data_IF_986210373346
#
_entry.id   IF_986210373346
#
_cell.length_a   1.000
_cell.length_b   1.000
_cell.length_c   1.000
_cell.angle_alpha   90.00
_cell.angle_beta   90.00
_cell.angle_gamma   90.00
#
_symmetry.space_group_name_H-M   'P 1'
#
loop_
_entity.id
_entity.type
_entity.pdbx_description
1 polymer ?
#
# COMPACT_ATOMS: atom_id res chain seq x y z
N UNK A 1 19.36 9.68 8.23
CA UNK A 1 19.94 9.04 9.40
C UNK A 1 18.90 7.88 9.35
N UNK A 2 18.89 6.67 9.41
CA UNK A 2 18.66 4.84 9.63
C UNK A 2 18.42 4.81 11.19
N UNK A 3 18.83 5.52 11.90
CA UNK A 3 18.92 5.19 13.48
C UNK A 3 17.41 6.34 13.67
N UNK A 4 17.15 7.08 13.30
CA UNK A 4 15.81 8.19 13.43
C UNK A 4 14.47 7.63 14.10
N UNK A 5 14.19 6.32 13.51
CA UNK A 5 13.09 5.75 13.29
C UNK A 5 13.51 5.17 13.07
N UNK A 6 14.19 3.27 13.80
CA UNK A 6 14.06 2.28 13.56
C UNK A 6 12.70 1.97 13.56
N UNK A 7 12.19 1.09 12.22
CA UNK A 7 10.85 0.21 12.39
C UNK A 7 11.21 -0.95 13.47
N UNK A 8 9.50 -0.84 14.50
CA UNK A 8 10.13 -2.31 15.19
C UNK A 8 9.74 -2.84 14.17
N UNK A 9 10.96 -4.01 14.39
CA UNK A 9 10.86 -5.51 13.42
C UNK A 9 10.26 -6.55 14.20
N UNK A 10 9.85 -5.87 16.16
CA UNK A 10 9.50 -7.19 16.34
C UNK A 10 7.89 -6.94 16.47
N UNK A 11 7.03 -6.17 15.52
CA UNK A 11 5.62 -6.37 15.51
C UNK A 11 5.57 -7.95 14.55
N UNK A 12 4.27 -8.25 15.38
CA UNK A 12 3.89 -9.63 14.53
C UNK A 12 3.52 -9.48 13.06
N UNK A 13 2.95 -8.39 12.88
CA UNK A 13 2.40 -7.72 11.62
C UNK A 13 3.68 -8.10 10.55
N UNK A 14 4.72 -7.72 11.21
CA UNK A 14 5.60 -8.17 9.90
C UNK A 14 6.41 -9.01 8.81
N UNK A 15 5.87 -9.18 8.05
CA UNK A 15 6.02 -10.65 6.89
C UNK A 15 7.34 -10.92 7.18
N UNK A 16 7.75 -12.13 7.45
CA UNK A 16 9.18 -12.56 6.85
C UNK A 16 9.55 -12.58 5.73
N UNK A 17 11.08 -11.94 5.48
CA UNK A 17 10.97 -12.11 4.02
C UNK A 17 11.30 -13.85 3.24
N UNK A 18 10.40 -13.62 2.21
CA UNK A 18 10.70 -14.91 1.56
C UNK A 18 10.44 -14.56 -0.04
N UNK A 19 10.59 -15.72 -0.59
CA UNK A 19 10.31 -15.84 -2.43
C UNK A 19 9.22 -15.67 -2.56
N UNK A 20 8.18 -15.39 -3.20
CA UNK A 20 6.95 -15.67 -3.56
C UNK A 20 7.12 -16.33 -4.86
N UNK A 21 6.41 -17.14 -5.25
CA UNK A 21 6.25 -18.39 -6.30
C UNK A 21 5.40 -17.53 -7.21
N UNK A 22 5.14 -18.61 -8.06
CA UNK A 22 3.92 -17.45 -9.35
C UNK A 22 2.97 -17.65 -8.75
N UNK A 23 2.19 -18.72 -8.43
CA UNK A 23 0.52 -19.21 -7.92
C UNK A 23 0.56 -18.07 -6.73
N UNK A 24 1.45 -17.77 -5.59
CA UNK A 24 1.47 -16.81 -4.56
C UNK A 24 1.21 -15.31 -5.26
N UNK A 25 1.69 -14.85 -6.38
CA UNK A 25 1.76 -13.58 -7.16
C UNK A 25 0.72 -13.74 -7.56
N UNK A 26 -0.01 -14.77 -8.40
CA UNK A 26 -1.27 -14.27 -9.50
C UNK A 26 -2.12 -14.91 -8.68
N UNK A 27 -2.75 -15.06 -7.44
CA UNK A 27 -3.79 -15.05 -6.11
C UNK A 27 -3.76 -13.99 -5.72
N UNK A 28 -2.56 -12.75 -5.93
CA UNK A 28 -2.31 -11.59 -5.00
C UNK A 28 -2.99 -10.17 -6.20
N UNK A 29 -3.71 -9.22 -5.34
CA UNK A 29 -4.25 -8.28 -6.06
C UNK A 29 -3.37 -7.30 -5.66
N UNK A 30 -2.72 -6.16 -6.18
CA UNK A 30 -1.76 -4.98 -5.66
C UNK A 30 -2.79 -3.71 -6.09
N UNK A 31 -3.31 -2.96 -5.07
CA UNK A 31 -3.71 -1.84 -4.55
C UNK A 31 -2.65 -0.67 -4.51
N UNK A 32 -3.14 0.58 -4.81
CA UNK A 32 -3.00 1.83 -4.58
C UNK A 32 -2.53 2.83 -5.28
N UNK A 33 -1.12 3.60 -5.04
CA UNK A 33 -0.76 4.43 -5.83
C UNK A 33 -0.12 4.27 -7.17
N UNK A 34 1.32 5.27 -7.24
CA UNK A 34 2.22 4.77 -8.57
C UNK A 34 2.85 3.69 -8.58
N UNK A 35 3.26 3.24 -7.91
CA UNK A 35 3.73 1.95 -7.51
C UNK A 35 3.18 0.87 -7.97
N UNK A 36 1.92 0.11 -7.77
CA UNK A 36 1.28 -0.16 -7.98
C UNK A 36 0.92 -0.12 -9.79
N UNK A 37 0.72 0.93 -10.27
CA UNK A 37 0.53 1.76 -11.76
C UNK A 37 1.95 0.92 -12.10
N UNK A 38 2.92 1.20 -11.82
CA UNK A 38 4.24 0.83 -12.15
C UNK A 38 4.49 -0.67 -12.58
N UNK A 39 3.81 -1.46 -11.34
CA UNK A 39 3.78 -3.35 -11.72
C UNK A 39 2.93 -3.75 -12.42
N UNK A 40 2.02 -3.19 -12.73
CA UNK A 40 1.23 -3.20 -14.10
C UNK A 40 1.71 -3.13 -15.74
N UNK A 41 2.26 -1.56 -15.22
CA UNK A 41 2.97 -1.21 -16.64
C UNK A 41 4.37 -1.95 -17.07
N UNK A 42 5.16 -2.08 -16.43
CA UNK A 42 6.15 -3.26 -16.31
C UNK A 42 6.00 -4.53 -16.30
N UNK A 43 4.58 -4.80 -16.68
CA UNK A 43 4.12 -6.43 -17.14
C UNK A 43 4.44 -7.59 -15.87
N UNK A 44 4.36 -7.14 -14.38
CA UNK A 44 5.19 -7.89 -13.74
C UNK A 44 3.68 -8.36 -13.01
N UNK A 45 2.42 -7.64 -12.84
CA UNK A 45 1.20 -8.44 -12.87
C UNK A 45 0.38 -8.08 -14.05
N UNK A 46 -1.24 -8.50 -14.35
CA UNK A 46 -2.28 -8.40 -15.17
C UNK A 46 -2.80 -7.61 -14.43
N UNK A 47 -4.02 -6.94 -15.99
CA UNK A 47 -5.00 -6.06 -15.44
C UNK A 47 -6.01 -6.26 -14.61
N UNK A 48 -5.73 -7.93 -14.57
CA UNK A 48 -6.66 -8.64 -13.43
C UNK A 48 -6.51 -8.66 -11.62
N UNK A 49 -5.48 -7.83 -11.66
CA UNK A 49 -4.47 -8.13 -10.38
C UNK A 49 -4.13 -6.80 -9.57
N UNK A 50 -4.27 -5.58 -10.65
CA UNK A 50 -4.37 -4.51 -10.11
C UNK A 50 -5.74 -3.25 -9.89
N UNK A 51 -5.31 -2.61 -8.96
CA UNK A 51 -6.48 -1.55 -8.54
C UNK A 51 -5.85 -0.62 -8.06
N UNK A 52 -5.47 0.70 -8.80
CA UNK A 52 -5.31 1.79 -7.93
C UNK A 52 -5.02 2.70 -9.41
N UNK A 53 -4.64 3.81 -9.09
CA UNK A 53 -4.16 5.47 -10.20
C UNK A 53 -3.10 6.08 -9.72
N UNK A 54 -2.33 6.28 -10.06
CA UNK A 54 -0.98 7.31 -10.27
C UNK A 54 -1.63 8.99 -9.41
N UNK A 55 -0.79 9.31 -8.41
CA UNK A 55 -1.16 10.70 -7.68
C UNK A 55 -2.36 10.22 -6.65
N UNK A 56 -3.07 8.90 -6.32
CA UNK A 56 -3.99 8.51 -5.61
C UNK A 56 -3.07 8.73 -4.16
N UNK A 57 -3.83 9.80 -3.36
CA UNK A 57 -3.26 9.90 -1.89
C UNK A 57 -4.16 9.26 -0.98
N UNK A 58 -4.15 9.35 0.07
CA UNK A 58 -4.64 8.20 1.35
C UNK A 58 -6.25 8.62 1.48
N UNK A 59 -6.14 10.05 1.69
CA UNK A 59 -7.51 10.88 2.12
C UNK A 59 -8.33 10.64 0.77
N UNK A 60 -8.31 10.40 -0.23
CA UNK A 60 -9.16 10.36 -1.29
C UNK A 60 -9.37 8.73 -2.35
N UNK A 61 -8.22 7.75 -1.15
CA UNK A 61 -8.76 6.36 -1.64
C UNK A 61 -9.88 5.44 -1.61
N UNK A 62 -10.73 6.07 -0.74
CA UNK A 62 -11.89 5.85 -0.44
C UNK A 62 -12.98 5.98 -1.68
N UNK A 63 -13.04 7.23 -2.36
CA UNK A 63 -13.84 8.37 -2.60
C UNK A 63 -13.17 7.90 -4.05
N UNK A 64 -12.17 7.98 -4.66
CA UNK A 64 -11.96 7.67 -5.89
C UNK A 64 -12.15 6.54 -6.76
N UNK A 65 -13.29 6.62 -7.71
CA UNK A 65 -13.38 5.70 -8.29
C UNK A 65 -12.12 5.40 -9.60
N UNK A 66 -11.28 4.66 -9.33
CA UNK A 66 -10.51 4.25 -10.02
C UNK A 66 -10.20 3.23 -11.02
N UNK A 67 -11.46 2.03 -10.64
CA UNK A 67 -11.24 0.61 -11.31
C UNK A 67 -12.34 0.63 -11.80
N UNK A 68 -11.85 0.27 -12.84
CA UNK A 68 -12.43 -0.48 -14.70
C UNK A 68 -12.56 -1.97 -14.94
N UNK A 69 -13.91 -2.25 -14.84
CA UNK A 69 -13.42 -3.95 -15.86
C UNK A 69 -14.00 -3.80 -17.40
N UNK A 70 -13.27 -4.52 -17.84
CA UNK A 70 -13.90 -4.50 -19.23
C UNK A 70 -15.29 -5.34 -20.21
N UNK A 71 -15.74 -5.64 -19.06
CA UNK A 71 -17.26 -6.50 -19.19
C UNK A 71 -18.40 -5.68 -18.53
N UNK A 72 -17.61 -4.07 -17.84
CA UNK A 72 -18.62 -3.17 -17.00
C UNK A 72 -18.54 -2.48 -17.32
N UNK A 73 -19.34 -1.33 -17.76
CA UNK A 73 -19.63 0.35 -17.79
C UNK A 73 -19.07 0.85 -17.05
N UNK A 74 -19.30 0.66 -15.48
CA UNK A 74 -18.72 1.42 -14.39
C UNK A 74 -17.33 1.57 -13.76
N UNK A 75 -17.24 2.24 -13.24
CA UNK A 75 -16.12 2.84 -12.32
C UNK A 75 -16.47 2.60 -10.99
N UNK A 76 -15.33 2.11 -10.11
CA UNK A 76 -15.19 1.32 -8.94
C UNK A 76 -13.92 1.76 -8.09
N UNK A 77 -14.20 2.48 -6.78
CA UNK A 77 -13.45 2.84 -5.76
C UNK A 77 -12.57 0.98 -5.80
N UNK A 78 -11.21 1.34 -5.24
CA UNK A 78 -10.65 0.05 -4.48
C UNK A 78 -11.43 -1.08 -3.81
N UNK A 79 -11.86 -0.74 -2.40
CA UNK A 79 -12.93 -1.28 -1.91
C UNK A 79 -13.63 -2.00 -2.62
N UNK A 80 -14.77 -0.94 -3.17
CA UNK A 80 -15.67 -1.89 -3.80
C UNK A 80 -15.72 -2.87 -4.90
N UNK A 81 -13.88 -2.55 -6.17
CA UNK A 81 -13.34 -3.70 -7.03
C UNK A 81 -12.58 -5.15 -6.38
N UNK A 82 -12.62 -4.93 -5.41
CA UNK A 82 -11.57 -6.33 -4.48
C UNK A 82 -12.56 -7.19 -4.78
N UNK A 83 -14.29 -7.41 -4.35
CA UNK A 83 -14.69 -8.47 -4.30
C UNK A 83 -15.02 -9.29 -5.45
N UNK A 84 -15.18 -8.21 -6.28
CA UNK A 84 -15.55 -8.82 -7.85
C UNK A 84 -13.84 -9.44 -8.29
N UNK A 85 -12.70 -8.94 -7.67
CA UNK A 85 -11.52 -9.53 -8.53
C UNK A 85 -11.03 -11.28 -7.47
N UNK A 86 -11.96 -11.58 -6.03
CA UNK A 86 -11.49 -12.17 -5.76
C UNK A 86 -10.25 -13.00 -5.24
N UNK A 87 -9.93 -11.82 -5.01
CA UNK A 87 -8.52 -11.64 -4.94
C UNK A 87 -8.15 -13.22 -3.44
N UNK A 88 -7.09 -13.86 -3.44
CA UNK A 88 -6.64 -14.41 -1.86
C UNK A 88 -5.61 -13.06 -1.16
N UNK A 89 -5.32 -12.47 -1.71
CA UNK A 89 -4.09 -11.28 -0.66
C UNK A 89 -4.43 -9.78 -1.35
N UNK A 90 -4.83 -9.18 -0.91
CA UNK A 90 -4.18 -7.86 -1.11
C UNK A 90 -3.35 -6.63 -1.01
N UNK A 91 -2.57 -6.35 -1.51
CA UNK A 91 -1.32 -5.59 -1.48
C UNK A 91 -1.64 -4.14 -1.40
N UNK A 92 -1.63 -3.36 -0.12
CA UNK A 92 -1.74 -1.81 -0.49
C UNK A 92 -0.65 -1.26 -0.24
N UNK A 93 -0.72 -0.01 -1.64
CA UNK A 93 0.81 0.40 -1.44
C UNK A 93 -0.12 1.86 -1.60
N UNK A 94 -0.08 3.08 -0.39
CA UNK A 94 -0.07 4.31 -0.19
C UNK A 94 0.70 5.18 0.48
N UNK A 95 0.88 5.99 0.41
CA UNK A 95 1.11 7.25 1.42
C UNK A 95 1.94 7.73 0.42
N UNK A 96 2.71 7.24 -0.58
CA UNK A 96 4.07 8.11 -1.33
C UNK A 96 3.56 9.58 -1.83
N UNK A 97 2.04 9.74 -1.85
CA UNK A 97 1.81 10.98 -2.03
C UNK A 97 1.05 12.47 -1.31
N UNK A 98 1.71 11.03 0.01
CA UNK A 98 1.12 12.46 1.46
C UNK A 98 2.48 12.88 1.90
N UNK A 99 3.59 12.36 1.63
CA UNK A 99 5.22 12.87 2.59
C UNK A 99 5.32 13.83 2.38
N UNK A 100 4.90 14.73 1.73
CA UNK A 100 5.23 16.00 1.22
C UNK A 100 5.66 17.55 2.60
N UNK A 101 4.84 17.11 3.78
CA UNK A 101 4.61 17.70 5.14
C UNK A 101 3.31 18.55 5.03
N UNK A 102 2.44 18.04 3.97
CA UNK A 102 1.16 18.80 4.28
C UNK A 102 -0.28 18.05 5.14
N UNK A 103 0.24 16.70 5.20
CA UNK A 103 -0.85 15.78 6.22
C UNK A 103 0.68 15.34 7.28
N UNK A 104 -0.48 15.55 8.18
CA UNK A 104 0.24 14.97 9.41
C UNK A 104 -0.09 13.51 9.50
N UNK A 105 0.94 13.01 10.30
CA UNK A 105 0.88 11.34 10.78
C UNK A 105 -0.37 10.93 11.57
N UNK A 106 -0.86 11.86 12.33
CA UNK A 106 -2.11 11.28 12.73
C UNK A 106 -3.48 11.52 11.83
N UNK A 107 -3.33 12.35 10.93
CA UNK A 107 -4.46 12.57 9.71
C UNK A 107 -4.18 11.26 9.18
N UNK A 108 -3.01 11.10 8.23
CA UNK A 108 -2.67 9.88 7.78
C UNK A 108 -2.88 8.44 8.18
N UNK A 109 -2.72 8.43 9.37
CA UNK A 109 -2.97 7.07 9.85
C UNK A 109 -4.67 6.66 10.06
N UNK A 110 -5.16 7.21 10.38
CA UNK A 110 -6.87 7.51 10.49
C UNK A 110 -7.74 7.26 9.41
N UNK A 111 -7.05 7.90 8.43
CA UNK A 111 -7.28 7.43 6.78
C UNK A 111 -7.17 6.48 6.02
N UNK A 112 -5.61 6.10 6.43
CA UNK A 112 -5.20 4.58 6.14
C UNK A 112 -5.89 3.61 6.87
N UNK A 113 -5.84 3.64 8.14
CA UNK A 113 -6.87 2.54 9.17
C UNK A 113 -8.30 2.56 8.23
N UNK A 114 -8.55 3.07 7.98
CA UNK A 114 -10.12 3.56 7.45
C UNK A 114 -10.60 2.75 6.23
N UNK A 115 -9.28 2.63 5.39
CA UNK A 115 -9.19 2.30 3.86
C UNK A 115 -8.54 0.80 3.87
N UNK A 116 -7.77 0.57 5.18
CA UNK A 116 -8.36 -0.80 5.45
C UNK A 116 -9.21 -1.62 5.89
N UNK A 117 -9.53 -1.10 6.69
CA UNK A 117 -11.07 -1.18 7.12
C UNK A 117 -12.28 -1.55 6.49
N UNK A 118 -12.36 -1.05 5.40
CA UNK A 118 -13.07 -0.50 4.04
C UNK A 118 -12.86 -1.75 3.34
N UNK A 119 -11.48 -2.36 2.84
CA UNK A 119 -11.28 -2.99 1.86
C UNK A 119 -11.81 -4.74 2.60
N UNK A 120 -11.46 -4.76 4.18
CA UNK A 120 -11.62 -5.84 4.87
C UNK A 120 -13.24 -6.26 4.73
N UNK A 121 -13.87 -5.14 5.25
CA UNK A 121 -15.17 -5.06 5.15
C UNK A 121 -16.15 -5.34 4.34
N UNK A 122 -15.66 -4.85 3.26
CA UNK A 122 -15.68 -5.33 1.81
C UNK A 122 -15.58 -6.79 1.30
N UNK A 123 -14.85 -7.51 1.35
CA UNK A 123 -13.86 -8.35 1.04
C UNK A 123 -13.46 -9.55 2.44
N UNK A 124 -13.72 -9.94 3.05
CA UNK A 124 -13.09 -10.57 4.73
C UNK A 124 -11.97 -12.27 4.08
N UNK A 125 -12.13 -12.15 3.32
CA UNK A 125 -11.41 -13.63 2.72
C UNK A 125 -10.38 -13.58 2.23
N UNK A 126 -9.87 -12.29 1.84
CA UNK A 126 -8.60 -11.77 1.66
C UNK A 126 -7.89 -11.32 2.55
N UNK A 127 -6.55 -12.01 2.60
CA UNK A 127 -5.52 -11.35 3.52
C UNK A 127 -5.19 -9.86 2.96
N UNK A 128 -5.00 -8.82 3.98
CA UNK A 128 -4.59 -7.78 3.70
C UNK A 128 -2.82 -7.35 4.15
N UNK A 129 -2.21 -6.98 3.32
CA UNK A 129 -0.75 -6.44 3.46
C UNK A 129 -0.68 -5.64 3.20
N UNK A 130 -0.31 -4.27 4.20
CA UNK A 130 0.45 -3.32 3.89
C UNK A 130 1.63 -3.03 3.41
N UNK A 131 1.93 -2.31 2.09
CA UNK A 131 3.52 -2.21 1.98
C UNK A 131 4.44 -1.38 2.39
N UNK A 132 5.30 -0.80 3.07
CA UNK A 132 6.04 0.31 3.09
C UNK A 132 5.97 0.75 2.29
N UNK A 133 5.82 2.62 2.52
CA UNK A 133 6.01 3.57 1.31
C UNK A 133 7.84 3.57 1.08
N UNK A 134 8.28 3.06 -0.25
CA UNK A 134 9.38 3.02 -0.47
C UNK A 134 10.52 4.73 -0.25
N UNK A 135 11.63 4.13 -0.44
CA UNK A 135 12.36 5.69 0.55
C UNK A 135 12.30 6.13 -1.06
N UNK A 136 13.17 7.93 -0.21
CA UNK A 136 12.88 8.70 -1.41
C UNK A 136 14.77 8.29 -2.18
N UNK A 137 14.96 9.11 -3.34
CA UNK A 137 16.09 8.81 -3.72
C UNK A 137 17.16 10.22 -3.26
N UNK A 138 18.12 10.19 -2.92
CA UNK A 138 19.05 11.13 -2.47
C UNK A 138 19.39 12.39 -3.04
N UNK A 139 18.60 12.36 -4.35
CA UNK A 139 18.73 13.24 -5.51
C UNK A 139 17.69 14.44 -5.35
N UNK A 140 16.83 13.91 -4.32
CA UNK A 140 15.24 14.35 -4.44
C UNK A 140 15.40 16.09 -4.30
N UNK A 141 14.64 16.57 -4.26
CA UNK A 141 14.10 18.33 -3.48
C UNK A 141 13.86 17.23 -2.40
N UNK A 142 14.56 18.28 -1.15
CA UNK A 142 14.17 17.80 -0.07
C UNK A 142 14.28 16.43 0.57
N UNK A 143 15.07 15.53 -0.20
CA UNK A 143 14.80 14.34 0.56
C UNK A 143 15.15 13.34 1.68
N UNK A 144 15.64 14.47 2.66
CA UNK A 144 15.93 14.18 4.26
C UNK A 144 14.57 14.50 4.84
N UNK A 145 13.82 15.53 4.75
CA UNK A 145 12.34 16.20 5.43
C UNK A 145 11.72 14.89 4.48
N UNK A 146 11.74 14.51 3.58
CA UNK A 146 10.55 13.38 2.82
C UNK A 146 10.52 12.44 3.69
N UNK A 147 11.65 11.71 3.73
CA UNK A 147 12.46 10.32 4.36
C UNK A 147 11.60 10.44 5.80
N UNK A 148 11.90 11.86 6.54
CA UNK A 148 11.71 11.62 7.80
C UNK A 148 10.14 11.49 8.12
N UNK A 149 9.10 11.89 7.05
CA UNK A 149 7.67 11.54 6.82
C UNK A 149 7.35 10.29 6.53
N UNK A 150 8.06 9.51 5.90
CA UNK A 150 8.21 7.98 5.01
C UNK A 150 8.65 7.52 6.13
N UNK A 151 9.72 7.87 7.12
CA UNK A 151 9.83 6.55 8.35
C UNK A 151 8.52 6.77 9.39
N UNK A 152 8.34 8.15 9.48
CA UNK A 152 7.05 7.84 10.48
C UNK A 152 5.87 7.47 10.32
N UNK A 153 5.80 7.66 8.96
CA UNK A 153 4.38 7.10 8.30
C UNK A 153 4.29 5.79 8.09
N UNK A 154 5.07 5.11 7.52
CA UNK A 154 5.92 3.24 7.67
C UNK A 154 5.65 3.01 9.26
N UNK A 155 6.27 3.78 10.36
CA UNK A 155 6.10 2.84 11.28
C UNK A 155 4.92 3.06 11.81
N UNK A 156 3.89 4.15 11.73
CA UNK A 156 2.73 4.36 11.61
C UNK A 156 1.69 2.93 11.42
N UNK A 157 1.67 2.88 10.10
CA UNK A 157 1.18 1.75 9.29
C UNK A 157 1.84 0.50 9.74
N UNK A 158 3.15 0.17 10.37
CA UNK A 158 3.20 -1.31 10.69
C UNK A 158 2.60 -1.22 12.25
N UNK A 159 2.25 -0.37 12.59
CA UNK A 159 1.75 -0.35 14.32
C UNK A 159 0.40 -0.69 14.04
N UNK A 160 -0.15 0.42 13.21
CA UNK A 160 -1.80 0.18 12.39
C UNK A 160 -1.94 -1.53 12.30
N UNK A 161 -1.40 -2.40 11.08
CA UNK A 161 -1.58 -3.09 10.96
C UNK A 161 -1.20 -4.54 11.88
N UNK A 162 -0.63 -4.27 13.15
CA UNK A 162 -0.30 -4.86 14.22
C UNK A 162 -1.43 -4.78 15.19
N UNK A 163 -2.05 -4.02 15.13
CA UNK A 163 -3.36 -3.59 16.40
C UNK A 163 -4.85 -3.96 15.86
N UNK A 164 -4.57 -3.99 14.02
CA UNK A 164 -5.69 -4.33 13.20
C UNK A 164 -5.85 -5.84 12.80
N UNK A 165 -4.63 -6.44 13.18
CA UNK A 165 -4.78 -8.26 12.93
C UNK A 165 -4.13 -7.94 11.34
N UNK A 166 -3.77 -7.22 10.99
CA UNK A 166 -3.58 -7.22 9.12
C UNK A 166 -2.06 -7.24 9.18
N UNK A 167 -1.14 -7.55 7.97
CA UNK A 167 0.28 -7.61 7.93
C UNK A 167 0.65 -6.48 7.00
N UNK A 168 2.28 -6.54 7.20
CA UNK A 168 2.88 -5.48 6.75
C UNK A 168 4.25 -6.61 6.26
N UNK A 169 4.39 -5.65 5.00
CA UNK A 169 5.80 -6.36 3.60
C UNK A 169 6.62 -4.84 4.26
N UNK A 170 7.79 -5.49 4.50
CA UNK A 170 8.97 -3.88 4.03
C UNK A 170 9.35 -4.26 3.23
N UNK A 171 9.70 -3.35 2.57
CA UNK A 171 10.41 -2.82 1.41
C UNK A 171 12.10 -3.14 1.39
N UNK A 172 12.87 -3.47 1.44
CA UNK A 172 14.38 -3.33 1.33
C UNK A 172 14.71 -2.52 0.21
N UNK A 173 14.95 -1.25 0.40
CA UNK A 173 15.94 -1.44 -0.85
C UNK A 173 17.16 -2.14 -0.76
N UNK A 174 17.55 -2.82 -1.41
CA UNK A 174 19.09 -3.53 -1.83
C UNK A 174 19.86 -2.37 -1.92
N UNK A 175 20.87 -2.21 -0.88
CA UNK A 175 21.82 -1.07 -1.35
C UNK A 175 22.98 -2.21 -2.02
N UNK A 176 22.81 -1.64 -3.26
CA UNK A 176 23.56 -2.31 -4.57
C UNK A 176 24.78 -1.54 -4.33
#
# INVERSE_FOLDING_TARGET
>A
DKDAYPLDTSLEAILPQAAADDAYITASVFAGDQYAVTLQKDARITLNQFAGQEGLQTAKALSTACVNFASDSNNYTIPQAIPKMKARRVFVQLGSNDVDGTVSVDSFIADYKQFLQNIHSAYSYADIIAVSIPPVTEDSANAAETQTYIDQFNQAIAVACSDMGFKYCLLYTSDA
#
